data_IF_939444585378
#
_entry.id   IF_939444585378
#
_cell.length_a   1.000
_cell.length_b   1.000
_cell.length_c   1.000
_cell.angle_alpha   90.00
_cell.angle_beta   90.00
_cell.angle_gamma   90.00
#
_symmetry.space_group_name_H-M   'P 1'
#
loop_
_entity.id
_entity.type
_entity.pdbx_description
1 polymer ?
#
# COMPACT_ATOMS: atom_id res chain seq x y z
N UNK A 1 11.75 -2.84 18.18
CA UNK A 1 11.27 -4.04 17.89
C UNK A 1 10.07 -3.97 18.36
N UNK A 2 9.14 -3.87 17.86
CA UNK A 2 7.45 -3.81 18.17
C UNK A 2 6.75 -5.04 18.60
N UNK A 3 5.91 -4.60 20.41
CA UNK A 3 5.97 -5.73 20.62
C UNK A 3 4.57 -5.83 19.92
N UNK A 4 4.55 -7.47 19.86
CA UNK A 4 3.91 -8.49 19.16
C UNK A 4 1.96 -8.40 19.59
N UNK A 5 2.15 -7.12 20.82
CA UNK A 5 0.31 -7.18 20.91
C UNK A 5 -0.57 -7.04 19.89
N UNK A 6 -1.47 -8.55 19.62
CA UNK A 6 -2.63 -8.77 19.09
C UNK A 6 -3.56 -6.92 18.78
N UNK A 7 -3.23 -6.86 20.24
CA UNK A 7 -4.69 -5.47 20.65
C UNK A 7 -4.12 -4.06 19.67
N UNK A 8 -2.80 -4.00 19.34
CA UNK A 8 -2.25 -2.66 18.79
C UNK A 8 -3.32 -2.42 17.57
N UNK A 9 -3.53 -1.24 17.77
CA UNK A 9 -4.72 -0.91 16.91
C UNK A 9 -4.57 -0.61 15.45
N UNK A 10 -3.00 -0.46 15.05
CA UNK A 10 -2.51 -0.34 13.46
C UNK A 10 -1.83 -1.14 13.11
N UNK A 11 -2.04 -1.59 12.33
CA UNK A 11 -1.28 -3.13 11.39
C UNK A 11 -0.84 -3.08 10.33
N UNK A 12 0.61 -2.75 10.32
CA UNK A 12 1.48 -2.54 9.18
C UNK A 12 1.43 -3.57 8.16
N UNK A 13 1.16 -3.60 6.80
CA UNK A 13 1.11 -4.86 6.25
C UNK A 13 1.79 -4.58 4.51
N UNK A 14 2.41 -5.69 4.35
CA UNK A 14 3.19 -6.33 3.20
C UNK A 14 2.44 -6.39 1.66
N UNK A 15 1.83 -6.07 1.09
CA UNK A 15 1.46 -6.20 -0.10
C UNK A 15 2.34 -7.44 -0.92
N UNK A 16 2.13 -9.34 -0.72
CA UNK A 16 2.49 -10.09 -1.45
C UNK A 16 2.07 -10.26 -2.65
N UNK A 17 2.22 -9.88 -4.12
CA UNK A 17 1.52 -10.67 -4.62
C UNK A 17 2.54 -11.59 -5.84
N UNK A 18 3.02 -12.66 -5.21
CA UNK A 18 3.31 -14.24 -5.82
C UNK A 18 2.24 -14.46 -6.36
N UNK A 19 2.31 -15.06 -8.06
CA UNK A 19 1.46 -15.09 -8.87
C UNK A 19 0.58 -16.03 -8.54
N UNK A 20 1.24 -17.55 -7.69
CA UNK A 20 0.53 -18.22 -6.85
C UNK A 20 -0.71 -17.59 -6.02
N UNK A 21 -0.68 -16.62 -5.21
CA UNK A 21 -1.55 -16.46 -4.07
C UNK A 21 -2.25 -15.42 -4.71
N UNK A 22 -1.98 -14.99 -6.44
CA UNK A 22 -3.18 -13.97 -7.42
C UNK A 22 -4.19 -15.43 -7.66
N UNK A 23 -3.71 -16.34 -8.17
CA UNK A 23 -4.68 -17.24 -8.51
C UNK A 23 -5.39 -18.35 -7.74
N UNK A 24 -4.89 -18.33 -6.34
CA UNK A 24 -5.42 -19.18 -5.30
C UNK A 24 -6.76 -18.17 -4.40
N UNK A 25 -6.79 -16.73 -4.54
CA UNK A 25 -7.38 -16.03 -4.01
C UNK A 25 -6.61 -15.79 -2.43
N UNK A 26 -5.54 -16.39 -2.46
CA UNK A 26 -4.98 -15.60 -1.21
C UNK A 26 -4.21 -15.29 -0.78
N UNK A 27 -3.63 -13.69 -1.67
CA UNK A 27 -3.38 -12.73 -1.62
C UNK A 27 -3.89 -11.78 -0.32
N UNK A 28 -3.99 -12.33 0.61
CA UNK A 28 -4.13 -11.48 1.42
C UNK A 28 -2.61 -10.99 2.16
N UNK A 29 -2.87 -9.52 2.26
CA UNK A 29 -1.30 -8.56 2.87
C UNK A 29 -1.12 -9.10 3.69
N UNK A 30 0.36 -9.39 4.69
CA UNK A 30 1.19 -9.72 5.25
C UNK A 30 1.00 -9.06 5.93
N UNK A 31 0.54 -9.28 7.06
CA UNK A 31 0.99 -8.28 8.32
C UNK A 31 2.39 -8.41 8.86
N UNK A 32 3.35 -7.57 8.94
CA UNK A 32 4.29 -7.58 9.03
C UNK A 32 3.93 -7.18 10.82
N UNK A 33 4.09 -6.51 11.65
CA UNK A 33 3.91 -5.81 12.75
C UNK A 33 2.80 -4.90 12.98
N UNK A 34 2.47 -4.97 14.60
CA UNK A 34 1.70 -4.08 15.29
C UNK A 34 1.94 -3.07 15.98
N UNK A 35 1.46 -1.98 15.51
CA UNK A 35 1.76 -0.78 16.86
C UNK A 35 0.42 0.08 17.37
N UNK A 36 1.24 0.87 18.49
CA UNK A 36 0.11 1.46 19.69
C UNK A 36 -0.14 2.78 19.03
N UNK A 37 0.30 3.00 17.62
CA UNK A 37 0.26 4.73 17.51
C UNK A 37 0.63 4.55 15.64
N UNK A 38 0.02 5.60 15.33
CA UNK A 38 0.24 5.53 13.68
C UNK A 38 1.69 6.18 13.39
N UNK A 39 2.46 7.15 14.68
CA UNK A 39 3.60 7.75 14.44
C UNK A 39 4.44 6.09 14.28
N UNK A 40 4.21 5.18 15.69
CA UNK A 40 5.13 4.16 15.32
C UNK A 40 4.94 3.35 14.54
N UNK A 41 3.59 3.29 13.80
CA UNK A 41 3.70 2.32 12.03
C UNK A 41 4.14 2.92 11.57
N UNK A 42 3.96 4.36 11.36
CA UNK A 42 4.86 4.80 9.96
C UNK A 42 6.65 4.76 10.49
N UNK A 43 6.88 4.67 11.49
CA UNK A 43 8.48 4.54 11.91
C UNK A 43 8.72 2.78 11.45
N UNK A 44 8.12 1.81 11.80
CA UNK A 44 8.05 0.52 11.73
C UNK A 44 8.09 0.18 10.07
N UNK A 45 7.59 1.19 9.32
CA UNK A 45 7.17 1.08 7.89
C UNK A 45 8.69 1.22 7.14
N UNK A 46 9.48 2.54 7.44
CA UNK A 46 10.55 3.22 7.42
C UNK A 46 11.56 2.17 7.69
N UNK A 47 11.70 1.18 9.15
CA UNK A 47 12.56 0.15 9.40
C UNK A 47 12.65 -1.23 8.63
N UNK A 48 11.41 -0.98 7.93
CA UNK A 48 11.29 -2.20 7.13
C UNK A 48 11.88 -2.02 5.58
N UNK A 49 11.41 -0.61 5.38
CA UNK A 49 11.71 -0.50 3.94
C UNK A 49 13.50 0.15 3.54
N UNK A 50 14.11 -0.18 5.23
CA UNK A 50 15.40 0.14 5.27
C UNK A 50 15.89 -1.47 5.32
N UNK A 51 15.25 -2.62 5.83
CA UNK A 51 15.75 -4.10 5.59
C UNK A 51 15.53 -4.41 4.15
N UNK A 52 14.98 -3.70 3.56
CA UNK A 52 14.59 -4.47 1.91
C UNK A 52 15.86 -4.06 1.21
N UNK A 53 16.46 -5.15 0.51
CA UNK A 53 17.43 -4.74 -0.60
C UNK A 53 17.27 -3.84 -1.28
N UNK A 54 18.29 -2.60 -2.02
CA UNK A 54 17.65 -1.96 -2.77
C UNK A 54 17.32 -2.63 -4.18
N UNK A 55 17.42 -3.23 -4.60
CA UNK A 55 17.27 -3.90 -5.81
C UNK A 55 15.56 -4.40 -5.79
N UNK A 56 15.28 -4.51 -4.97
CA UNK A 56 13.73 -5.31 -4.49
C UNK A 56 12.99 -4.62 -5.63
N UNK A 57 12.13 -5.34 -6.35
CA UNK A 57 10.70 -4.33 -6.93
C UNK A 57 10.41 -3.44 -5.88
N UNK A 58 9.51 -2.12 -6.23
CA UNK A 58 8.51 -1.63 -5.37
C UNK A 58 8.11 -2.28 -4.58
N UNK A 59 7.84 -2.61 -3.45
CA UNK A 59 6.47 -3.48 -2.23
C UNK A 59 5.96 -2.16 -1.92
N UNK A 60 4.57 -2.86 -2.01
CA UNK A 60 3.28 -1.31 -1.10
C UNK A 60 3.36 -1.83 0.37
N UNK A 61 4.01 -0.90 0.97
CA UNK A 61 3.56 -0.80 2.55
C UNK A 61 2.26 -0.12 2.65
N UNK A 62 1.23 -0.95 3.27
CA UNK A 62 -0.02 -0.43 3.75
C UNK A 62 -0.08 -0.17 5.40
N UNK A 63 -0.92 0.71 6.04
CA UNK A 63 -1.09 0.52 6.93
C UNK A 63 -2.86 0.59 7.42
N UNK A 64 -3.14 -0.39 8.30
CA UNK A 64 -4.63 -0.13 8.44
C UNK A 64 -5.03 -0.49 9.88
N UNK A 65 -6.21 0.35 10.48
CA UNK A 65 -6.63 0.43 11.74
C UNK A 65 -6.97 -0.78 12.02
N UNK A 66 -8.07 -1.03 12.95
CA UNK A 66 -7.93 -2.05 14.39
C UNK A 66 -9.60 -2.74 13.28
N UNK A 67 -9.91 -1.89 12.43
CA UNK A 67 -11.35 -2.36 11.50
C UNK A 67 -10.74 -2.55 10.27
N UNK A 68 -9.73 -2.95 9.95
CA UNK A 68 -9.24 -3.28 8.73
C UNK A 68 -9.35 -1.88 7.39
N UNK A 69 -9.29 -0.53 8.53
CA UNK A 69 -9.54 0.67 7.43
C UNK A 69 -8.53 0.99 6.64
N UNK A 70 -8.10 1.32 5.34
CA UNK A 70 -6.93 1.84 5.17
C UNK A 70 -6.50 3.15 5.63
N UNK A 71 -5.47 3.22 6.46
CA UNK A 71 -5.24 4.86 7.16
C UNK A 71 -4.15 5.37 6.37
N UNK A 72 -3.16 4.72 5.46
CA UNK A 72 -1.64 5.03 4.74
C UNK A 72 -1.22 4.26 4.23
N UNK A 73 -0.82 3.74 3.03
CA UNK A 73 0.01 3.42 1.90
C UNK A 73 1.02 4.11 1.08
N UNK A 74 1.88 2.93 0.97
CA UNK A 74 3.31 3.64 0.06
C UNK A 74 3.96 2.96 -0.64
N UNK A 75 4.76 3.23 -1.63
CA UNK A 75 5.95 2.17 -2.16
C UNK A 75 6.94 2.62 -1.12
N UNK A 76 7.67 1.44 -0.48
CA UNK A 76 9.12 1.17 0.25
C UNK A 76 9.98 1.35 -1.18
N UNK A 77 10.89 1.76 -1.13
CA UNK A 77 12.54 2.00 -1.83
C UNK A 77 13.25 3.03 -1.27
N UNK A 78 14.59 2.58 -1.83
CA UNK A 78 15.80 3.41 -1.04
C UNK A 78 15.63 3.94 0.16
N UNK A 79 15.23 3.13 1.38
CA UNK A 79 15.35 2.87 2.56
C UNK A 79 14.33 3.86 3.17
N UNK A 80 12.88 4.18 2.25
CA UNK A 80 12.26 5.24 2.56
C UNK A 80 10.93 4.58 2.12
N UNK A 81 9.95 5.66 2.49
CA UNK A 81 8.72 4.84 1.98
C UNK A 81 7.90 6.50 1.08
N UNK A 82 7.89 6.21 0.11
CA UNK A 82 6.95 7.12 -0.49
C UNK A 82 5.29 6.94 -0.53
N UNK A 83 5.35 7.63 0.75
CA UNK A 83 3.67 7.73 1.10
C UNK A 83 2.65 8.24 -0.19
N UNK A 84 1.77 7.40 -0.63
CA UNK A 84 0.43 8.81 -1.43
C UNK A 84 -0.36 9.35 -0.63
N UNK A 85 -0.33 10.23 -1.13
CA UNK A 85 -1.17 11.49 -0.88
C UNK A 85 -2.72 10.80 -0.84
N UNK A 86 -3.65 10.99 0.03
CA UNK A 86 -4.74 10.50 0.13
C UNK A 86 -5.86 11.02 -0.36
N UNK A 87 -7.00 10.95 -1.05
CA UNK A 87 -8.14 11.66 -2.20
C UNK A 87 -8.50 12.44 -1.02
N UNK A 88 -8.83 13.72 -1.71
CA UNK A 88 -9.55 14.56 0.08
C UNK A 88 -11.25 14.67 -0.87
N UNK A 89 -11.62 14.02 -1.88
CA UNK A 89 -13.04 13.96 -2.10
C UNK A 89 -13.58 12.46 -2.65
N UNK A 90 -15.05 12.73 -2.61
CA UNK A 90 -15.06 11.19 -3.19
C UNK A 90 -15.35 11.20 -4.81
N UNK A 91 -15.11 12.51 -5.58
CA UNK A 91 -15.17 12.19 -6.82
C UNK A 91 -13.62 12.36 -7.64
N UNK A 92 -12.39 12.44 -6.55
CA UNK A 92 -11.33 12.43 -6.98
C UNK A 92 -11.22 10.77 -6.35
N UNK A 93 -11.74 10.22 -5.57
CA UNK A 93 -11.53 8.93 -5.11
C UNK A 93 -12.12 7.43 -6.34
N UNK A 94 -13.59 8.38 -7.06
CA UNK A 94 -13.90 7.80 -8.53
C UNK A 94 -13.08 7.86 -9.37
N UNK A 95 -12.36 8.92 -9.57
CA UNK A 95 -11.56 9.41 -10.74
C UNK A 95 -10.54 8.42 -10.72
N UNK A 96 -10.14 7.68 -9.21
CA UNK A 96 -8.68 6.98 -8.94
C UNK A 96 -9.11 5.63 -9.22
N UNK A 97 -10.60 5.47 -8.76
CA UNK A 97 -10.80 3.48 -9.08
C UNK A 97 -11.09 3.48 -10.76
N UNK A 98 -11.54 4.74 -11.47
CA UNK A 98 -12.03 4.45 -12.70
C UNK A 98 -9.88 4.35 -13.78
N UNK A 99 -9.28 4.84 -12.72
CA UNK A 99 -8.13 5.02 -13.92
C UNK A 99 -6.76 3.83 -13.51
N UNK A 100 -7.56 3.28 -12.15
CA UNK A 100 -6.89 1.94 -11.46
C UNK A 100 -7.32 0.86 -12.27
N UNK A 101 -8.67 0.71 -12.42
CA UNK A 101 -9.31 -0.34 -13.11
C UNK A 101 -8.85 -0.31 -14.77
N UNK A 102 -8.37 0.73 -15.21
CA UNK A 102 -8.54 0.66 -16.60
C UNK A 102 -6.96 -0.19 -16.92
N UNK A 103 -5.92 0.54 -15.80
CA UNK A 103 -4.93 -0.05 -15.59
C UNK A 103 -4.47 -1.01 -15.32
N UNK A 104 -5.59 -2.12 -14.72
CA UNK A 104 -5.23 -3.53 -14.51
C UNK A 104 -5.95 -3.95 -16.15
N UNK A 105 -7.28 -3.33 -16.38
CA UNK A 105 -7.68 -3.88 -17.83
C UNK A 105 -6.12 -3.99 -18.71
N UNK A 106 -5.68 -2.73 -18.52
CA UNK A 106 -4.89 -2.84 -19.69
C UNK A 106 -3.16 -3.99 -19.23
N UNK A 107 -3.07 -3.94 -18.31
CA UNK A 107 -2.35 -5.10 -17.82
C UNK A 107 -2.92 -6.70 -17.97
N UNK A 108 -3.85 -6.70 -18.22
CA UNK A 108 -4.41 -7.81 -18.48
C UNK A 108 -4.37 -8.50 -19.80
N UNK A 109 -4.46 -7.52 -20.68
CA UNK A 109 -3.93 -7.45 -22.06
C UNK A 109 -2.09 -7.89 -22.21
N UNK A 110 -1.69 -6.99 -21.63
CA UNK A 110 -0.03 -7.09 -21.89
C UNK A 110 0.43 -8.41 -21.36
N UNK A 111 -0.51 -9.34 -20.43
CA UNK A 111 0.11 -10.41 -20.15
C UNK A 111 -0.64 -11.68 -21.25
N UNK A 112 -1.81 -11.19 -21.43
CA UNK A 112 -2.23 -12.10 -22.69
C UNK A 112 -1.43 -12.19 -24.00
N UNK A 113 -0.56 -11.02 -24.31
CA UNK A 113 0.10 -10.83 -25.04
C UNK A 113 1.24 -11.18 -25.14
N UNK A 114 1.77 -11.86 -23.83
CA UNK A 114 3.15 -12.69 -23.52
C UNK A 114 4.01 -11.35 -22.63
N UNK A 115 3.84 -9.86 -22.43
CA UNK A 115 4.15 -8.91 -22.08
C UNK A 115 4.78 -9.03 -20.23
N UNK A 116 5.16 -9.81 -19.64
CA UNK A 116 4.82 -9.90 -18.36
C UNK A 116 5.38 -8.88 -17.78
N UNK A 117 6.58 -8.23 -18.04
CA UNK A 117 7.03 -6.69 -17.34
C UNK A 117 6.25 -5.56 -17.43
N UNK A 118 5.70 -5.50 -18.57
CA UNK A 118 4.53 -4.04 -19.23
C UNK A 118 3.43 -4.35 -18.06
N UNK A 119 2.52 -6.04 -18.22
CA UNK A 119 1.71 -6.19 -17.26
C UNK A 119 2.06 -6.01 -15.78
N UNK A 120 3.15 -6.46 -15.22
CA UNK A 120 3.52 -6.15 -13.60
C UNK A 120 3.67 -4.46 -13.19
N UNK A 121 4.23 -3.89 -14.33
CA UNK A 121 4.40 -2.02 -14.29
C UNK A 121 2.95 -2.01 -13.85
N UNK A 122 2.27 -2.02 -15.03
CA UNK A 122 0.67 -1.82 -15.01
C UNK A 122 -0.27 -1.71 -13.76
N UNK A 123 0.38 -2.89 -13.45
CA UNK A 123 -0.55 -3.60 -11.87
C UNK A 123 0.16 -2.75 -10.78
N UNK A 124 1.55 -2.88 -10.70
CA UNK A 124 2.31 -1.74 -9.58
C UNK A 124 1.74 -0.41 -9.59
N UNK A 125 1.14 0.49 -11.29
CA UNK A 125 0.76 1.17 -11.02
C UNK A 125 -0.81 1.47 -10.34
N UNK A 126 -1.69 0.63 -10.80
CA UNK A 126 -2.76 0.67 -10.38
C UNK A 126 -2.55 0.49 -8.56
N UNK A 127 -1.80 -0.30 -8.24
CA UNK A 127 -1.80 -0.33 -6.57
C UNK A 127 -1.30 1.23 -6.35
N UNK A 128 -0.18 1.68 -6.73
CA UNK A 128 -0.15 3.39 -6.33
C UNK A 128 -1.57 3.99 -6.07
N UNK A 129 -2.33 3.68 -7.11
CA UNK A 129 -3.49 4.47 -7.27
C UNK A 129 -4.04 4.29 -6.01
N UNK A 130 -4.78 2.81 -5.93
CA UNK A 130 -5.56 2.31 -5.10
C UNK A 130 -4.77 2.97 -3.37
N UNK A 131 -3.43 2.82 -3.14
CA UNK A 131 -2.69 3.42 -2.14
C UNK A 131 -3.48 5.07 -1.50
N UNK A 132 -3.82 5.49 -2.40
CA UNK A 132 -4.74 6.60 -2.23
C UNK A 132 -6.18 6.47 -1.73
N UNK A 133 -6.33 5.74 -1.89
CA UNK A 133 -8.15 5.73 -1.22
C UNK A 133 -8.11 5.06 -0.11
N UNK A 134 -7.56 6.18 0.94
CA UNK A 134 -7.48 6.07 2.36
C UNK A 134 -8.92 6.16 2.68
N UNK A 135 -9.24 5.48 3.70
CA UNK A 135 -10.37 5.31 4.35
C UNK A 135 -11.07 6.97 4.76
N UNK A 136 -12.34 7.65 4.29
CA UNK A 136 -12.92 8.81 4.71
C UNK A 136 -12.67 9.04 6.20
N UNK A 137 -12.32 8.08 7.12
CA UNK A 137 -12.61 9.10 8.77
C UNK A 137 -11.40 9.15 8.63
N UNK A 138 -10.21 8.65 8.04
CA UNK A 138 -9.05 8.64 7.97
C UNK A 138 -7.79 9.82 7.40
N UNK A 139 -8.92 10.19 6.19
CA UNK A 139 -7.87 11.13 5.26
C UNK A 139 -7.77 12.09 5.66
N UNK A 140 -8.40 13.03 6.44
CA UNK A 140 -7.70 14.23 7.05
C UNK A 140 -6.73 14.14 8.00
N UNK A 141 -6.68 13.17 8.48
CA UNK A 141 -5.33 12.97 9.66
C UNK A 141 -4.19 12.00 8.78
N UNK A 142 -4.42 11.60 7.99
CA UNK A 142 -3.74 11.00 6.96
C UNK A 142 -2.78 12.13 6.43
N UNK A 143 -3.87 12.97 5.75
CA UNK A 143 -2.79 13.75 5.30
C UNK A 143 -2.51 14.85 5.79
N UNK A 144 -2.96 15.25 7.54
CA UNK A 144 -2.05 15.89 7.76
C UNK A 144 -0.58 15.51 8.12
N UNK A 145 -0.73 13.96 8.44
CA UNK A 145 0.37 13.16 9.11
C UNK A 145 1.53 13.12 8.34
N UNK A 146 1.33 13.50 7.05
CA UNK A 146 2.20 13.47 5.76
C UNK A 146 2.84 15.18 5.95
N UNK A 147 1.90 16.13 5.95
CA UNK A 147 2.35 17.49 5.90
C UNK A 147 3.37 17.58 7.50
N UNK A 148 3.20 16.72 8.30
CA UNK A 148 4.51 17.28 9.60
C UNK A 148 5.28 16.37 9.51
N UNK A 149 5.57 15.16 8.41
CA UNK A 149 6.58 14.14 8.43
C UNK A 149 7.11 14.67 6.97
N UNK A 150 6.66 15.87 6.33
CA UNK A 150 7.70 16.42 4.89
C UNK A 150 8.19 17.28 5.10
#
# INVERSE_FOLDING_TARGET
MGDADPNHPFALTLSRRTPADLMSGQAAPLVLARFATLADAMLGAIDHAEGMATNTAPLLLAIFDRDERLVLAGAARDCAVAWCHPVMSATEARGVVTEASQLRAQAGRAAAWGEPDLAQRLRHRADLLDARLVDPLWRAFAARALQVAA
#
